data_IF_481694603464
#
_entry.id   IF_481694603464
#
_cell.length_a   1.000
_cell.length_b   1.000
_cell.length_c   1.000
_cell.angle_alpha   90.00
_cell.angle_beta   90.00
_cell.angle_gamma   90.00
#
_symmetry.space_group_name_H-M   'P 1'
#
loop_
_entity.id
_entity.type
_entity.pdbx_description
1 polymer ?
#
# COMPACT_ATOMS: atom_id res chain seq x y z
N UNK A 1 35.06 1.32 54.64
CA UNK A 1 33.64 1.50 54.31
C UNK A 1 33.13 1.87 53.44
N UNK A 2 33.58 3.27 53.22
CA UNK A 2 33.11 4.46 51.91
C UNK A 2 34.30 4.24 50.69
N UNK A 3 35.28 4.23 51.27
CA UNK A 3 36.98 3.55 50.21
C UNK A 3 36.23 2.38 48.65
N UNK A 4 35.54 1.16 49.89
CA UNK A 4 35.51 -0.26 49.29
C UNK A 4 34.09 0.30 47.75
N UNK A 5 33.18 1.00 48.38
CA UNK A 5 31.78 1.27 47.59
C UNK A 5 32.21 2.18 46.53
N UNK A 6 33.26 3.04 46.64
CA UNK A 6 33.89 4.14 45.58
C UNK A 6 34.70 3.07 44.58
N UNK A 7 35.66 2.27 45.24
CA UNK A 7 36.22 1.11 44.24
C UNK A 7 35.23 0.49 43.73
N UNK A 8 33.79 -0.16 44.66
CA UNK A 8 33.56 -1.09 43.40
C UNK A 8 32.68 -0.44 42.12
N UNK A 9 32.29 0.94 42.22
CA UNK A 9 31.60 1.74 41.62
C UNK A 9 32.66 1.86 40.03
N UNK A 10 33.94 2.24 40.52
CA UNK A 10 35.09 2.25 39.22
C UNK A 10 35.46 0.65 38.55
N UNK A 11 34.69 -0.44 39.10
CA UNK A 11 34.94 -1.43 38.45
C UNK A 11 34.40 -1.51 37.09
N UNK A 12 35.34 -1.68 35.75
CA UNK A 12 34.64 -1.75 34.70
C UNK A 12 34.26 -3.53 34.66
N UNK A 13 32.56 -3.42 34.73
CA UNK A 13 32.01 -4.78 34.40
C UNK A 13 32.21 -5.30 33.02
N UNK A 14 33.25 -5.75 32.06
CA UNK A 14 33.07 -6.40 30.93
C UNK A 14 32.18 -7.07 30.88
N UNK A 15 31.39 -6.66 29.85
CA UNK A 15 30.22 -7.55 30.34
C UNK A 15 29.70 -8.87 29.68
N UNK A 16 31.32 -9.59 29.59
CA UNK A 16 31.77 -11.20 29.22
C UNK A 16 31.49 -11.26 27.81
N UNK A 17 31.69 -12.66 27.25
CA UNK A 17 31.67 -13.45 26.07
C UNK A 17 29.98 -12.93 25.34
N UNK A 18 29.42 -12.24 25.44
CA UNK A 18 28.02 -11.48 25.05
C UNK A 18 29.14 -10.71 23.84
N UNK A 19 30.02 -10.24 23.48
CA UNK A 19 30.84 -9.69 22.11
C UNK A 19 31.62 -10.94 21.46
N UNK A 20 31.85 -11.77 22.59
CA UNK A 20 32.88 -12.84 21.77
C UNK A 20 32.56 -13.69 20.97
N UNK A 21 31.34 -13.83 20.89
CA UNK A 21 30.27 -13.85 19.55
C UNK A 21 30.28 -13.17 18.72
N UNK A 22 30.41 -11.97 18.49
CA UNK A 22 30.42 -11.07 17.74
C UNK A 22 31.41 -11.47 16.33
N UNK A 23 30.36 -12.14 15.35
CA UNK A 23 30.86 -12.19 13.89
C UNK A 23 30.44 -11.29 13.05
N UNK A 24 31.04 -10.12 12.57
CA UNK A 24 30.36 -9.23 11.28
C UNK A 24 30.01 -9.67 9.85
N UNK A 25 30.56 -11.00 9.93
CA UNK A 25 30.43 -11.63 8.39
C UNK A 25 29.63 -12.68 8.76
N UNK A 26 28.90 -13.52 9.42
CA UNK A 26 27.46 -14.20 10.21
C UNK A 26 26.83 -12.92 10.26
N UNK A 27 26.42 -11.20 10.57
CA UNK A 27 25.82 -10.34 10.67
C UNK A 27 25.25 -10.17 9.19
N UNK A 28 26.71 -9.82 8.73
CA UNK A 28 26.47 -9.39 7.14
C UNK A 28 25.65 -10.61 6.09
N UNK A 29 25.60 -11.68 6.49
CA UNK A 29 25.31 -12.67 4.91
C UNK A 29 23.77 -13.26 5.91
N UNK A 30 23.72 -12.96 7.31
CA UNK A 30 21.75 -12.92 7.68
C UNK A 30 21.26 -11.50 7.39
N UNK A 31 22.00 -10.66 7.22
CA UNK A 31 21.11 -8.92 6.53
C UNK A 31 20.82 -9.65 4.75
N UNK A 32 21.89 -10.45 4.38
CA UNK A 32 21.84 -10.97 3.29
C UNK A 32 20.92 -11.31 2.63
N UNK A 33 20.50 -12.65 3.58
CA UNK A 33 19.49 -13.54 3.34
C UNK A 33 18.18 -12.99 4.00
N UNK A 34 17.68 -12.20 4.77
CA UNK A 34 16.91 -11.95 4.79
C UNK A 34 16.14 -10.90 3.96
N UNK A 35 17.34 -9.54 3.02
CA UNK A 35 16.66 -8.94 1.81
C UNK A 35 16.23 -9.83 0.66
N UNK A 36 17.16 -10.66 0.41
CA UNK A 36 17.02 -12.07 -0.46
C UNK A 36 15.39 -12.53 -0.11
N UNK A 37 14.79 -12.59 1.22
CA UNK A 37 13.53 -13.14 1.56
C UNK A 37 12.35 -12.47 1.09
N UNK A 38 12.77 -11.21 1.24
CA UNK A 38 11.91 -9.74 1.09
C UNK A 38 11.98 -9.64 -0.45
N UNK A 39 12.67 -9.54 -1.13
CA UNK A 39 12.77 -9.35 -2.51
C UNK A 39 11.96 -10.56 -3.17
N UNK A 40 12.21 -11.91 -3.19
CA UNK A 40 11.33 -12.40 -3.18
C UNK A 40 9.57 -12.61 -2.90
N UNK A 41 9.40 -12.30 -1.79
CA UNK A 41 7.92 -12.14 -1.22
C UNK A 41 8.11 -10.75 -1.83
N UNK A 42 7.92 -9.97 -2.45
CA UNK A 42 7.55 -8.59 -3.34
C UNK A 42 7.55 -9.02 -4.96
N UNK A 43 8.49 -10.14 -5.49
CA UNK A 43 8.08 -10.57 -6.80
C UNK A 43 7.02 -11.50 -6.96
N UNK A 44 6.85 -12.34 -6.02
CA UNK A 44 5.83 -13.72 -5.95
C UNK A 44 4.61 -12.74 -5.35
N UNK A 45 4.60 -11.68 -5.27
CA UNK A 45 3.08 -11.36 -4.90
C UNK A 45 2.72 -10.37 -5.92
N UNK A 46 1.59 -10.98 -6.97
CA UNK A 46 0.66 -10.00 -7.53
C UNK A 46 0.20 -8.51 -7.36
N UNK A 47 1.53 -7.49 -7.44
CA UNK A 47 1.62 -6.31 -6.83
C UNK A 47 -0.29 -5.87 -7.68
N UNK A 48 -1.41 -5.76 -6.60
CA UNK A 48 -2.53 -5.79 -7.36
C UNK A 48 -2.29 -3.92 -7.74
N UNK A 49 -2.34 -3.91 -8.52
CA UNK A 49 -2.25 -2.09 -9.04
C UNK A 49 -3.21 -1.30 -8.68
N UNK A 50 -3.37 -0.37 -8.31
CA UNK A 50 -4.91 0.74 -8.09
C UNK A 50 -4.83 0.73 -9.76
N UNK A 51 -6.20 1.43 -9.73
CA UNK A 51 -6.88 1.62 -10.77
C UNK A 51 -7.02 3.58 -10.87
N UNK A 52 -7.23 3.73 -9.62
CA UNK A 52 -7.26 5.26 -9.51
C UNK A 52 -6.05 6.01 -8.30
N UNK A 53 -5.96 6.92 -8.57
CA UNK A 53 -4.83 7.97 -8.38
C UNK A 53 -5.88 7.96 -7.21
N UNK A 54 -4.92 9.19 -6.00
CA UNK A 54 -5.26 9.59 -4.76
C UNK A 54 -6.58 10.63 -4.91
N UNK A 55 -6.92 11.26 -6.00
CA UNK A 55 -8.07 12.11 -6.26
C UNK A 55 -9.07 11.43 -7.07
N UNK A 56 -8.97 10.47 -6.83
CA UNK A 56 -9.87 9.67 -8.12
C UNK A 56 -10.30 9.53 -9.33
N UNK A 57 -8.93 10.07 -10.02
CA UNK A 57 -8.95 9.55 -11.64
C UNK A 57 -8.11 8.45 -12.10
N UNK A 58 -8.60 7.89 -13.41
CA UNK A 58 -8.08 6.60 -13.46
C UNK A 58 -6.66 6.67 -13.61
N UNK A 59 -5.81 5.78 -13.88
CA UNK A 59 -4.31 5.70 -13.91
C UNK A 59 -4.07 5.66 -15.20
N UNK A 60 -4.37 4.90 -16.41
CA UNK A 60 -4.34 4.61 -17.52
C UNK A 60 -4.20 5.64 -18.43
N UNK A 61 -5.01 6.71 -17.80
CA UNK A 61 -4.99 8.08 -18.99
C UNK A 61 -5.45 9.40 -18.46
N UNK A 62 -5.58 9.19 -16.61
CA UNK A 62 -6.29 10.62 -15.57
C UNK A 62 -7.31 11.16 -16.09
N UNK A 63 -8.44 10.48 -16.44
CA UNK A 63 -9.63 10.90 -16.90
C UNK A 63 -10.31 10.70 -14.89
N UNK A 64 -11.13 11.97 -14.85
CA UNK A 64 -12.10 11.64 -13.83
C UNK A 64 -13.27 10.83 -13.91
N UNK A 65 -13.43 9.76 -14.13
CA UNK A 65 -14.82 8.42 -14.89
C UNK A 65 -15.26 8.94 -13.43
N UNK A 66 -16.60 8.96 -13.44
CA UNK A 66 -17.78 8.62 -12.49
C UNK A 66 -18.08 7.41 -12.33
N UNK A 67 -18.31 6.80 -11.72
CA UNK A 67 -18.60 5.62 -11.25
C UNK A 67 -20.04 4.78 -12.01
N UNK A 68 -20.88 5.78 -12.46
CA UNK A 68 -21.43 6.00 -13.89
C UNK A 68 -21.68 5.59 -14.81
N UNK A 69 -20.05 5.09 -15.10
CA UNK A 69 -19.30 5.07 -16.78
C UNK A 69 -19.47 6.38 -17.81
N UNK A 70 -20.38 7.06 -17.15
CA UNK A 70 -20.35 8.20 -18.40
C UNK A 70 -19.60 9.02 -18.91
N UNK A 71 -18.82 9.40 -19.84
CA UNK A 71 -17.50 10.18 -19.63
C UNK A 71 -18.15 11.85 -19.32
N UNK A 72 -19.31 12.60 -19.37
CA UNK A 72 -19.49 13.51 -19.77
C UNK A 72 -20.28 14.05 -18.21
N UNK A 73 -20.43 12.85 -17.17
CA UNK A 73 -21.01 12.53 -15.71
C UNK A 73 -20.36 14.54 -14.98
N UNK A 74 -21.19 15.37 -14.58
CA UNK A 74 -20.44 16.65 -13.86
C UNK A 74 -20.61 15.18 -12.04
N UNK A 75 -21.03 14.57 -12.01
CA UNK A 75 -21.35 13.91 -10.59
C UNK A 75 -22.67 13.49 -10.31
N UNK A 76 -23.28 11.96 -10.18
CA UNK A 76 -24.12 12.12 -9.78
C UNK A 76 -24.95 11.13 -8.42
N UNK A 77 -23.59 10.85 -8.01
CA UNK A 77 -23.88 10.62 -6.40
C UNK A 77 -23.94 11.25 -5.66
N UNK A 78 -24.16 11.43 -4.37
CA UNK A 78 -24.27 12.37 -3.12
C UNK A 78 -22.70 12.45 -2.59
N UNK A 79 -22.27 13.52 -2.44
CA UNK A 79 -21.22 13.76 -2.07
C UNK A 79 -20.37 12.52 -1.37
N UNK A 80 -19.18 12.37 -1.90
CA UNK A 80 -18.78 11.09 -0.99
C UNK A 80 -17.86 11.53 -0.06
N UNK A 81 -17.77 10.90 1.21
CA UNK A 81 -17.49 11.36 2.97
C UNK A 81 -16.15 11.02 3.15
N UNK A 82 -14.93 10.56 1.87
CA UNK A 82 -14.21 10.57 1.68
C UNK A 82 -13.30 11.55 1.29
N UNK A 83 -13.79 12.26 0.57
CA UNK A 83 -13.40 13.03 -0.58
C UNK A 83 -14.32 14.59 -1.19
N UNK A 84 -15.36 13.91 -1.19
CA UNK A 84 -16.44 15.07 -1.41
C UNK A 84 -16.50 14.87 -2.57
N UNK A 85 -16.15 14.13 -3.33
CA UNK A 85 -16.77 14.51 -4.73
C UNK A 85 -18.09 13.55 -5.38
N UNK A 86 -18.65 14.10 -5.81
CA UNK A 86 -20.01 13.25 -6.47
C UNK A 86 -20.34 12.42 -7.51
N UNK A 87 -18.56 11.88 -7.77
CA UNK A 87 -18.34 11.02 -8.63
C UNK A 87 -18.26 9.38 -8.60
N UNK A 88 -18.26 9.21 -7.06
CA UNK A 88 -17.50 8.26 -6.44
C UNK A 88 -18.69 7.44 -6.32
N UNK A 89 -19.25 6.23 -6.46
CA UNK A 89 -20.51 4.94 -6.15
C UNK A 89 -20.21 4.92 -4.23
N UNK A 90 -20.98 3.87 -4.33
CA UNK A 90 -20.92 3.42 -2.72
C UNK A 90 -19.43 3.29 -2.21
N UNK A 91 -18.36 3.26 -2.99
CA UNK A 91 -17.16 2.97 -2.43
C UNK A 91 -15.98 4.15 -2.91
N UNK A 92 -15.67 4.88 -1.98
CA UNK A 92 -14.53 6.21 -2.64
C UNK A 92 -13.76 5.64 -3.88
N UNK A 93 -13.57 6.25 -4.97
CA UNK A 93 -12.26 6.28 -6.15
C UNK A 93 -11.41 6.61 -5.68
N UNK A 94 -11.05 6.93 -4.53
CA UNK A 94 -9.33 7.34 -4.41
C UNK A 94 -8.71 6.07 -3.83
N UNK A 95 -7.43 5.92 -4.87
CA UNK A 95 -6.54 4.86 -4.78
C UNK A 95 -7.41 3.60 -4.88
N UNK A 96 -8.67 3.39 -5.35
CA UNK A 96 -9.19 2.22 -5.48
C UNK A 96 -8.42 0.99 -6.39
N UNK A 97 -8.89 0.22 -6.33
CA UNK A 97 -7.84 -1.07 -6.65
C UNK A 97 -8.73 -1.72 -8.21
N UNK A 98 -9.91 -1.40 -8.06
CA UNK A 98 -11.12 -1.48 -9.36
C UNK A 98 -11.51 -0.85 -9.49
N UNK A 99 -12.14 -1.25 -11.40
CA UNK A 99 -13.03 -0.19 -12.09
C UNK A 99 -14.43 -1.10 -12.56
N UNK A 100 -15.59 -0.32 -12.18
CA UNK A 100 -17.28 -0.92 -13.17
C UNK A 100 -16.35 -1.53 -14.44
N UNK A 101 -16.75 -2.12 -14.83
CA UNK A 101 -16.89 -3.06 -16.11
C UNK A 101 -18.29 -2.00 -17.22
N UNK A 102 -19.33 -2.79 -16.49
CA UNK A 102 -20.43 -1.82 -16.81
C UNK A 102 -21.58 -2.05 -16.00
N UNK A 103 -22.51 -1.24 -16.50
CA UNK A 103 -23.78 -1.44 -15.49
C UNK A 103 -24.61 -2.44 -16.05
N UNK A 104 -25.60 -3.03 -15.74
CA UNK A 104 -26.36 -4.09 -16.26
C UNK A 104 -27.72 -3.91 -15.58
N UNK A 105 -29.07 -4.29 -16.49
CA UNK A 105 -30.42 -4.17 -15.43
C UNK A 105 -30.66 -5.72 -15.36
N UNK A 106 -31.55 -6.20 -14.56
CA UNK A 106 -31.78 -7.68 -14.01
C UNK A 106 -32.26 -8.30 -15.03
N UNK A 107 -32.53 -7.47 -16.19
CA UNK A 107 -32.75 -8.12 -17.05
C UNK A 107 -31.94 -8.52 -18.31
N UNK A 108 -30.58 -8.01 -18.00
CA UNK A 108 -29.29 -8.36 -18.41
C UNK A 108 -29.21 -6.98 -19.67
N UNK A 109 -29.96 -6.10 -20.37
CA UNK A 109 -29.79 -4.90 -20.50
C UNK A 109 -28.66 -4.45 -20.19
N UNK A 110 -27.33 -3.51 -21.04
CA UNK A 110 -26.19 -2.70 -20.64
C UNK A 110 -27.22 -1.41 -20.52
N UNK A 111 -26.78 -0.48 -19.46
CA UNK A 111 -27.18 0.81 -19.47
C UNK A 111 -25.95 1.55 -19.50
N UNK A 112 -24.40 0.82 -19.17
CA UNK A 112 -23.29 1.61 -19.27
C UNK A 112 -22.16 1.07 -19.36
N UNK A 113 -21.07 1.42 -20.10
CA UNK A 113 -20.21 -0.07 -19.83
C UNK A 113 -18.28 1.12 -20.18
N UNK A 114 -17.58 1.16 -19.52
CA UNK A 114 -16.43 1.00 -19.46
C UNK A 114 -15.95 2.01 -20.98
N UNK A 115 -15.94 2.75 -20.96
CA UNK A 115 -15.52 3.66 -22.44
C UNK A 115 -14.32 3.20 -22.53
N UNK A 116 -13.16 2.83 -21.71
CA UNK A 116 -11.66 2.57 -22.06
C UNK A 116 -10.74 1.70 -21.46
N UNK A 117 -9.85 1.06 -22.41
CA UNK A 117 -9.17 -0.25 -21.44
C UNK A 117 -8.90 0.31 -20.56
N UNK A 118 -8.93 -0.58 -19.56
CA UNK A 118 -7.87 -0.46 -18.15
C UNK A 118 -6.93 -1.79 -18.05
N UNK A 119 -5.59 -1.56 -17.78
CA UNK A 119 -4.48 -3.02 -17.87
C UNK A 119 -5.26 -3.09 -16.95
N UNK A 120 -4.59 -4.96 -16.36
CA UNK A 120 -4.36 -4.94 -15.30
C UNK A 120 -3.88 -5.13 -14.11
#
# INVERSE_FOLDING_TARGET
>A
QQLEKQLKSLVFQNPGPQVAEFNPEAREQKKKACMLQMKEDIFYKPKITKKYDKHGRLLCNNIDLCDCLEKNCLGCFYPCPKCNSNKCGPECRCNRKWVYDRIETEAGNVISMLPFSVPD
#
